data_IF_649923539721
#
_entry.id   IF_649923539721
#
_cell.length_a   1.000
_cell.length_b   1.000
_cell.length_c   1.000
_cell.angle_alpha   90.00
_cell.angle_beta   90.00
_cell.angle_gamma   90.00
#
_symmetry.space_group_name_H-M   'P 1'
#
loop_
_entity.id
_entity.type
_entity.pdbx_description
1 polymer ?
#
# COMPACT_ATOMS: atom_id res chain seq x y z
N UNK A 1 -5.87 10.67 19.63
CA UNK A 1 -6.56 9.74 19.86
C UNK A 1 -6.64 8.82 18.27
N UNK A 2 -7.23 7.74 18.66
CA UNK A 2 -6.66 6.29 17.55
C UNK A 2 -7.23 6.30 16.35
N UNK A 3 -7.36 5.38 15.63
CA UNK A 3 -8.37 5.40 14.59
C UNK A 3 -9.83 4.93 14.75
N UNK A 4 -10.67 5.41 13.99
CA UNK A 4 -12.28 5.19 14.55
C UNK A 4 -12.91 5.77 12.91
N UNK A 5 -14.18 5.09 13.48
CA UNK A 5 -15.51 5.69 12.03
C UNK A 5 -16.21 6.33 12.53
N UNK A 6 -17.33 7.19 11.80
CA UNK A 6 -18.70 7.49 12.74
C UNK A 6 -19.51 7.30 11.05
N UNK A 7 -20.86 6.96 11.58
CA UNK A 7 -21.41 7.33 9.97
C UNK A 7 -22.50 8.24 10.16
N UNK A 8 -22.50 9.20 9.26
CA UNK A 8 -23.52 10.36 8.90
C UNK A 8 -24.40 10.40 7.55
N UNK A 9 -25.92 10.57 7.63
CA UNK A 9 -26.49 10.76 6.42
C UNK A 9 -26.15 9.57 5.58
N UNK A 10 -26.00 8.62 6.08
CA UNK A 10 -25.73 7.22 4.85
C UNK A 10 -24.18 7.47 4.24
N UNK A 11 -23.00 8.00 4.95
CA UNK A 11 -22.08 8.55 4.73
C UNK A 11 -20.77 7.35 5.45
N UNK A 12 -19.90 6.98 5.14
CA UNK A 12 -19.24 6.64 6.12
C UNK A 12 -17.83 7.52 6.11
N UNK A 13 -17.13 7.95 7.59
CA UNK A 13 -16.25 8.73 7.67
C UNK A 13 -14.95 8.32 8.79
N UNK A 14 -14.09 7.47 7.84
CA UNK A 14 -13.08 6.83 8.53
C UNK A 14 -12.14 7.90 9.09
N UNK A 15 -11.47 7.91 10.26
CA UNK A 15 -10.23 8.95 10.31
C UNK A 15 -9.26 7.83 10.84
N UNK A 16 -8.28 8.15 10.16
CA UNK A 16 -6.78 7.50 10.45
C UNK A 16 -5.84 8.18 10.72
N UNK A 17 -5.08 7.74 11.60
CA UNK A 17 -4.07 8.08 11.84
C UNK A 17 -2.51 8.08 11.10
N UNK A 18 -2.09 8.69 10.24
CA UNK A 18 -1.19 8.93 9.48
C UNK A 18 -0.01 8.27 9.72
N UNK A 19 0.31 8.36 11.56
CA UNK A 19 1.38 7.95 11.98
C UNK A 19 1.58 6.05 12.05
N UNK A 20 0.66 5.67 12.12
CA UNK A 20 -0.01 4.07 11.99
C UNK A 20 -0.07 3.69 10.26
N UNK A 21 -0.90 4.24 9.46
CA UNK A 21 -0.97 3.93 8.26
C UNK A 21 -0.98 5.11 7.31
N UNK A 22 0.24 5.26 6.94
CA UNK A 22 0.71 6.13 5.86
C UNK A 22 -0.30 6.30 4.72
N UNK A 23 -0.39 7.50 4.27
CA UNK A 23 -1.43 7.93 3.06
C UNK A 23 -1.52 7.06 1.76
N UNK A 24 0.19 6.32 1.50
CA UNK A 24 -0.01 5.46 0.54
C UNK A 24 -0.74 4.33 0.69
N UNK A 25 -0.84 4.18 1.84
CA UNK A 25 -1.75 2.84 2.87
C UNK A 25 -3.13 2.40 2.23
N UNK A 26 -3.14 3.64 2.46
CA UNK A 26 -4.53 4.81 2.56
C UNK A 26 -5.14 4.23 1.04
N UNK A 27 -4.45 5.07 0.52
CA UNK A 27 -4.64 5.21 -1.03
C UNK A 27 -5.07 3.51 -1.68
N UNK A 28 -4.03 2.60 -1.23
CA UNK A 28 -4.09 1.40 -1.98
C UNK A 28 -5.07 0.56 -1.58
N UNK A 29 -5.42 0.83 0.05
CA UNK A 29 -6.89 0.12 0.54
C UNK A 29 -8.47 0.52 -0.16
N UNK A 30 -8.52 2.23 -0.42
CA UNK A 30 -9.75 2.70 -0.98
C UNK A 30 -9.60 1.80 -2.01
N UNK A 31 -8.48 2.33 -3.09
CA UNK A 31 -8.22 1.21 -4.55
C UNK A 31 -9.09 0.03 -4.90
N UNK A 32 -9.10 -0.47 -3.36
CA UNK A 32 -9.48 -2.08 -3.50
C UNK A 32 -10.95 -2.46 -3.40
N UNK A 33 -11.58 -1.09 -3.29
CA UNK A 33 -13.19 -1.03 -3.07
C UNK A 33 -13.84 -0.23 -3.82
N UNK A 34 -13.20 0.44 -4.84
CA UNK A 34 -13.88 1.47 -5.78
C UNK A 34 -14.56 0.99 -6.61
N UNK A 35 -15.20 -0.14 -6.68
CA UNK A 35 -16.22 -0.55 -7.44
C UNK A 35 -17.52 -0.42 -6.53
N UNK A 36 -17.31 -0.60 -5.32
CA UNK A 36 -18.66 -0.34 -4.07
C UNK A 36 -18.86 1.09 -3.54
N UNK A 37 -17.76 1.90 -3.74
CA UNK A 37 -17.66 3.01 -3.01
C UNK A 37 -17.43 4.13 -3.61
N UNK A 38 -17.52 5.40 -3.50
CA UNK A 38 -17.18 6.39 -3.70
C UNK A 38 -16.23 6.79 -2.86
N UNK A 39 -14.71 7.40 -2.79
CA UNK A 39 -13.97 7.79 -2.11
C UNK A 39 -13.58 9.58 -1.88
N UNK A 40 -13.75 10.17 -0.79
CA UNK A 40 -13.00 11.31 -1.17
C UNK A 40 -12.18 11.48 0.16
N UNK A 41 -11.11 11.64 0.04
CA UNK A 41 -9.88 11.60 0.84
C UNK A 41 -9.40 12.89 1.26
N UNK A 42 -9.37 13.50 2.78
CA UNK A 42 -9.39 14.63 3.12
C UNK A 42 -8.45 15.13 4.30
N UNK A 43 -7.81 15.88 5.16
CA UNK A 43 -7.56 16.35 6.50
C UNK A 43 -6.12 16.39 6.06
N UNK A 44 -5.00 15.82 6.82
CA UNK A 44 -3.49 16.40 6.59
C UNK A 44 -2.84 14.66 6.69
N UNK A 45 -2.24 15.12 5.63
CA UNK A 45 -1.44 13.31 5.53
C UNK A 45 -0.44 13.82 7.18
N UNK A 46 -0.39 14.57 7.98
CA UNK A 46 0.90 14.38 9.16
C UNK A 46 -0.06 14.06 10.63
N UNK A 47 -1.21 14.55 10.38
CA UNK A 47 -2.25 14.28 11.81
C UNK A 47 -3.27 13.99 11.53
N UNK A 48 -3.93 13.81 10.23
CA UNK A 48 -5.34 13.19 10.48
C UNK A 48 -5.80 13.14 9.56
N UNK A 49 -5.80 11.62 8.87
CA UNK A 49 -6.12 11.21 7.48
C UNK A 49 -7.84 10.94 7.52
N UNK A 50 -9.02 11.57 6.76
CA UNK A 50 -9.84 11.56 6.88
C UNK A 50 -10.53 10.44 5.35
N UNK A 51 -11.28 9.58 5.67
CA UNK A 51 -11.72 8.93 4.14
C UNK A 51 -13.19 9.17 4.40
N UNK A 52 -13.80 9.52 3.56
CA UNK A 52 -15.24 9.57 3.40
C UNK A 52 -15.53 8.74 2.30
N UNK A 53 -15.93 7.75 2.91
CA UNK A 53 -16.57 6.86 1.84
C UNK A 53 -17.99 6.75 1.58
N UNK A 54 -18.65 7.05 0.32
CA UNK A 54 -20.40 6.79 0.15
C UNK A 54 -20.92 5.56 -0.32
N UNK A 55 -21.53 4.79 -0.57
CA UNK A 55 -21.56 3.76 -1.19
C UNK A 55 -22.32 4.03 -2.55
N UNK A 56 -21.87 2.91 -3.40
CA UNK A 56 -22.83 2.97 -4.62
C UNK A 56 -24.36 2.04 -4.38
N UNK A 57 -24.56 1.34 -3.75
CA UNK A 57 -25.44 0.73 -3.41
C UNK A 57 -26.15 0.74 -2.20
N UNK A 58 -27.19 1.32 -1.49
CA UNK A 58 -27.74 1.65 -0.36
C UNK A 58 -28.00 0.52 0.28
N UNK A 59 -27.72 -0.95 0.61
CA UNK A 59 -28.05 -1.60 1.07
C UNK A 59 -26.41 -2.30 1.38
N UNK A 60 -25.73 -1.39 1.32
CA UNK A 60 -24.33 -1.68 2.05
C UNK A 60 -24.41 -1.69 3.27
N UNK A 61 -23.98 -1.94 4.18
CA UNK A 61 -23.75 -2.47 5.83
C UNK A 61 -22.76 -1.19 6.33
N UNK A 62 -22.36 -0.35 6.56
CA UNK A 62 -22.10 0.76 6.64
C UNK A 62 -20.63 0.40 7.94
N UNK A 63 -21.28 -0.60 9.05
CA UNK A 63 -20.28 -0.60 9.81
C UNK A 63 -19.61 -2.05 9.85
N UNK A 64 -20.04 -2.55 8.90
CA UNK A 64 -19.53 -4.23 8.63
C UNK A 64 -18.19 -3.72 7.58
N UNK A 65 -18.77 -2.67 6.49
CA UNK A 65 -17.78 -2.28 5.55
C UNK A 65 -16.41 -1.46 6.77
N UNK A 66 -16.96 -0.73 7.55
CA UNK A 66 -15.70 -0.14 8.46
C UNK A 66 -14.75 -0.97 9.03
N UNK A 67 -15.22 -1.64 9.73
CA UNK A 67 -13.74 -3.15 9.78
C UNK A 67 -13.35 -3.75 8.82
N UNK A 68 -14.06 -4.04 7.90
CA UNK A 68 -13.55 -4.78 6.62
C UNK A 68 -12.43 -4.09 6.11
N UNK A 69 -12.55 -2.06 6.03
CA UNK A 69 -11.87 -1.57 5.43
C UNK A 69 -10.13 -1.49 6.73
N UNK A 70 -10.02 -1.61 7.42
CA UNK A 70 -9.64 -1.26 8.77
C UNK A 70 -8.55 -2.41 8.15
N UNK A 71 -9.26 -3.64 8.37
CA UNK A 71 -8.30 -5.27 8.12
C UNK A 71 -7.71 -5.65 7.29
N UNK A 72 -8.78 -4.99 6.14
CA UNK A 72 -7.96 -4.56 4.62
C UNK A 72 -6.56 -3.65 4.51
N UNK A 73 -6.69 -2.41 5.42
CA UNK A 73 -5.71 -1.25 6.11
C UNK A 73 -4.68 -1.87 6.64
N UNK A 74 -5.00 -2.82 7.13
CA UNK A 74 -3.74 -3.49 8.54
C UNK A 74 -2.90 -4.56 7.39
N UNK A 75 -3.56 -5.48 6.51
CA UNK A 75 -3.01 -6.63 5.64
C UNK A 75 -2.50 -5.88 4.51
N UNK A 76 -2.81 -4.58 4.13
CA UNK A 76 -2.13 -3.57 3.18
C UNK A 76 -0.81 -3.23 3.90
N UNK A 77 -0.47 -2.25 4.91
CA UNK A 77 0.50 -1.90 5.70
C UNK A 77 1.44 -3.00 5.75
N UNK A 78 0.97 -4.67 6.51
CA UNK A 78 1.86 -4.97 6.69
C UNK A 78 2.32 -5.73 5.25
N UNK A 79 1.98 -6.00 4.37
CA UNK A 79 2.42 -6.29 2.91
C UNK A 79 3.45 -5.00 2.91
N UNK A 80 3.27 -4.12 2.70
CA UNK A 80 4.21 -3.11 2.23
C UNK A 80 5.49 -3.00 3.18
N UNK A 81 4.84 -3.44 4.45
CA UNK A 81 6.47 -3.29 5.46
C UNK A 81 7.45 -4.23 5.28
N UNK A 82 6.33 -5.40 5.15
CA UNK A 82 7.44 -6.71 4.75
C UNK A 82 8.09 -6.71 3.30
N UNK A 83 7.71 -6.15 1.64
CA UNK A 83 8.16 -6.09 1.01
C UNK A 83 9.38 -5.07 1.22
N UNK A 84 9.38 -4.02 2.01
CA UNK A 84 10.47 -2.91 1.70
C UNK A 84 11.60 -3.76 2.57
N UNK A 85 11.66 -4.61 3.93
CA UNK A 85 12.52 -5.06 4.92
C UNK A 85 12.83 -6.31 3.73
N UNK A 86 12.40 -6.99 2.97
CA UNK A 86 12.96 -7.80 1.69
C UNK A 86 13.52 -7.24 0.55
N UNK A 87 13.75 -5.98 0.42
CA UNK A 87 13.57 -5.65 -0.53
C UNK A 87 15.20 -5.18 -1.06
N UNK A 88 16.29 -5.12 -0.19
CA UNK A 88 17.49 -5.18 -0.05
C UNK A 88 18.39 -7.01 -0.31
N UNK A 89 16.97 -7.59 0.41
CA UNK A 89 17.96 -9.24 1.10
C UNK A 89 18.08 -9.55 -0.66
N UNK A 90 16.66 -9.57 -1.52
CA UNK A 90 16.34 -9.92 -3.01
C UNK A 90 17.35 -9.60 -3.77
N UNK A 91 17.85 -8.02 -3.61
CA UNK A 91 18.88 -7.76 -4.19
C UNK A 91 19.88 -8.16 -4.03
N UNK A 92 20.66 -8.29 -2.63
CA UNK A 92 21.85 -9.18 -2.31
C UNK A 92 21.66 -10.34 -3.00
N UNK A 93 20.66 -11.11 -2.72
CA UNK A 93 20.41 -12.41 -3.37
C UNK A 93 20.53 -12.56 -4.67
N UNK A 94 20.00 -11.71 -5.45
CA UNK A 94 20.39 -12.05 -7.16
C UNK A 94 21.86 -11.64 -7.55
N UNK A 95 22.53 -10.50 -6.84
CA UNK A 95 23.93 -9.66 -6.97
C UNK A 95 24.91 -11.44 -6.67
N UNK A 96 24.83 -11.96 -5.75
CA UNK A 96 25.57 -13.30 -5.30
C UNK A 96 25.15 -14.05 -6.31
N UNK A 97 24.29 -14.54 -6.62
CA UNK A 97 23.70 -15.47 -7.71
C UNK A 97 24.33 -15.43 -9.02
N UNK A 98 24.35 -13.88 -9.58
CA UNK A 98 24.84 -13.89 -10.96
C UNK A 98 26.92 -13.80 -10.31
N UNK A 99 27.27 -13.38 -9.64
CA UNK A 99 28.66 -13.06 -9.22
C UNK A 99 28.89 -14.97 -9.05
N UNK A 100 28.07 -15.65 -8.62
CA UNK A 100 28.71 -17.15 -8.24
C UNK A 100 28.65 -17.98 -10.11
N UNK A 101 27.64 -17.03 -11.40
CA UNK A 101 27.61 -18.03 -12.16
C UNK A 101 28.59 -17.73 -13.31
N UNK A 102 29.05 -16.20 -12.39
CA UNK A 102 29.99 -15.53 -13.64
C UNK A 102 31.30 -15.49 -13.23
N UNK A 103 32.13 -15.86 -13.16
CA UNK A 103 33.63 -15.55 -12.73
C UNK A 103 34.51 -14.50 -13.00
N UNK A 104 33.78 -14.05 -14.10
CA UNK A 104 34.14 -12.43 -15.02
C UNK A 104 33.99 -11.18 -14.41
N UNK A 105 34.41 -9.97 -14.60
CA UNK A 105 33.47 -8.76 -14.46
C UNK A 105 32.45 -8.99 -15.11
N UNK A 106 31.57 -7.95 -14.78
CA UNK A 106 29.87 -8.01 -15.56
C UNK A 106 30.08 -7.19 -16.78
N UNK A 107 29.97 -7.22 -17.92
CA UNK A 107 29.78 -6.76 -19.27
C UNK A 107 28.77 -5.65 -18.99
N UNK A 108 28.54 -4.79 -19.68
CA UNK A 108 27.75 -3.47 -19.90
C UNK A 108 26.36 -3.94 -20.08
N UNK A 109 26.07 -4.82 -20.85
CA UNK A 109 25.05 -5.70 -21.17
C UNK A 109 24.10 -6.04 -19.57
N UNK A 110 25.26 -7.18 -18.85
CA UNK A 110 24.76 -7.65 -17.38
C UNK A 110 24.46 -6.49 -16.58
N UNK A 111 25.07 -5.68 -16.10
CA UNK A 111 25.01 -4.29 -15.55
C UNK A 111 23.94 -4.14 -15.92
N UNK A 112 22.71 -3.72 -17.19
CA UNK A 112 22.30 -2.97 -17.84
C UNK A 112 20.86 -4.35 -17.44
N UNK A 113 20.64 -5.22 -17.13
CA UNK A 113 20.03 -6.34 -16.87
C UNK A 113 19.98 -6.07 -15.38
N UNK A 114 20.58 -6.28 -14.61
CA UNK A 114 20.58 -6.32 -13.22
C UNK A 114 19.83 -4.56 -12.74
N UNK A 115 20.23 -3.69 -13.61
CA UNK A 115 19.74 -2.21 -12.95
C UNK A 115 18.19 -2.44 -13.66
N UNK A 116 18.06 -2.84 -14.87
CA UNK A 116 16.48 -3.08 -15.16
C UNK A 116 15.40 -4.42 -14.31
N UNK A 117 15.84 -4.85 -13.38
CA UNK A 117 15.57 -6.07 -12.99
C UNK A 117 15.00 -5.21 -11.60
N UNK A 118 16.34 -4.05 -10.84
CA UNK A 118 16.28 -3.36 -9.54
C UNK A 118 14.90 -2.53 -9.90
N UNK A 119 14.90 -1.47 -10.98
CA UNK A 119 13.85 -0.66 -11.43
C UNK A 119 12.63 -1.39 -11.71
N UNK A 120 12.14 -2.80 -12.08
CA UNK A 120 11.25 -3.53 -11.99
C UNK A 120 10.58 -3.83 -11.01
N UNK A 121 11.65 -4.30 -9.25
CA UNK A 121 11.10 -4.38 -8.09
C UNK A 121 10.78 -3.21 -8.02
N UNK A 122 11.90 -1.94 -7.86
CA UNK A 122 11.40 -0.70 -7.32
C UNK A 122 9.91 -0.38 -7.63
N UNK A 123 9.59 -0.49 -9.35
CA UNK A 123 8.39 -0.18 -9.35
C UNK A 123 6.75 -0.98 -8.72
N UNK A 124 7.27 -2.21 -8.84
CA UNK A 124 6.50 -2.96 -7.83
C UNK A 124 6.01 -2.34 -6.95
N UNK A 125 6.92 -2.00 -5.52
CA UNK A 125 6.50 -0.75 -5.00
C UNK A 125 5.77 0.14 -4.52
N UNK A 126 5.81 0.78 -5.93
CA UNK A 126 5.25 2.28 -6.22
C UNK A 126 4.06 1.79 -6.63
N UNK A 127 3.04 1.40 -5.83
CA UNK A 127 1.70 1.88 -5.88
C UNK A 127 1.13 2.78 -5.55
#
# INVERSE_FOLDING_TARGET
MGSGFEINSGELILRINPKIYPLERVYATAYIFLDRFYFILDGDKETEIMVIAKPKDKKENLEEFARRFFEELLSVTNYFNQFEKNKDIISMVLQRALFSIVPKPLTMEEEMEIEKLEQEIEQETKL
#
